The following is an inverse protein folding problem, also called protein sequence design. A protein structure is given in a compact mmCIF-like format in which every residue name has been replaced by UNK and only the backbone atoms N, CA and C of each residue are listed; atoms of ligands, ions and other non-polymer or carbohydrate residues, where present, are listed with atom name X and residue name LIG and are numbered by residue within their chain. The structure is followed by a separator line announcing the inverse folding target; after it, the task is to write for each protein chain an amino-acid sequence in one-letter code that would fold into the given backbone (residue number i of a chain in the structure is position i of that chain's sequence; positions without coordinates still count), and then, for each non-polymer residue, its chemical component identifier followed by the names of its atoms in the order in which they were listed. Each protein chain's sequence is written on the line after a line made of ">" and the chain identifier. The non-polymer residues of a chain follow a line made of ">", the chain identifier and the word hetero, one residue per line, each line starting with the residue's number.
data_IF_768600142926
#
_entry.id   IF_768600142926
#
_cell.length_a   1.000
_cell.length_b   1.000
_cell.length_c   1.000
_cell.angle_alpha   90.00
_cell.angle_beta   90.00
_cell.angle_gamma   90.00
#
_symmetry.space_group_name_H-M   'P 1'
#
loop_
_entity.id
_entity.type
_entity.pdbx_description
1 polymer ?
#
# COMPACT_ATOMS: atom_id res chain seq x y z
N UNK A 1 17.34 9.52 21.76
CA UNK A 1 17.71 9.38 19.91
C UNK A 1 16.52 9.18 19.40
N UNK A 2 16.79 9.91 18.64
CA UNK A 2 15.88 10.37 17.43
C UNK A 2 15.63 8.59 17.11
N UNK A 3 13.84 8.57 17.39
CA UNK A 3 13.34 7.46 16.65
C UNK A 3 12.63 7.25 15.56
N UNK A 4 12.53 6.22 14.58
CA UNK A 4 12.13 6.00 13.47
C UNK A 4 11.57 4.56 13.44
N UNK A 5 10.21 4.65 12.96
CA UNK A 5 9.56 3.40 12.92
C UNK A 5 9.07 3.06 11.60
N UNK A 6 8.35 1.84 11.24
CA UNK A 6 7.75 1.74 9.68
C UNK A 6 6.34 1.14 9.82
N UNK A 7 5.21 1.44 9.30
CA UNK A 7 3.74 1.10 9.15
C UNK A 7 3.83 0.21 7.86
N UNK A 8 3.12 -1.13 7.79
CA UNK A 8 2.87 -1.80 6.32
C UNK A 8 1.83 -2.00 6.65
N UNK A 9 1.44 -1.52 5.23
CA UNK A 9 0.14 -1.63 4.79
C UNK A 9 -0.21 -2.85 3.70
N UNK A 10 -0.98 -3.76 3.42
CA UNK A 10 -1.25 -4.63 2.60
C UNK A 10 -2.22 -4.29 1.71
N UNK A 11 -2.43 -4.98 0.78
CA UNK A 11 -3.46 -4.93 -0.33
C UNK A 11 -5.27 -5.21 -0.03
N UNK A 12 -5.72 -4.82 -1.58
CA UNK A 12 -7.50 -5.39 -0.91
C UNK A 12 -7.55 -7.00 -1.41
N UNK A 13 -8.38 -7.61 -0.50
CA UNK A 13 -8.68 -9.14 -0.76
C UNK A 13 -7.47 -10.07 -0.18
N UNK A 14 -6.10 -9.11 0.58
CA UNK A 14 -5.58 -9.66 0.60
C UNK A 14 -4.79 -9.94 2.16
N UNK A 15 -3.74 -10.50 2.69
CA UNK A 15 -4.01 -10.45 3.62
C UNK A 15 -2.38 -9.97 4.96
N UNK A 16 -1.80 -10.19 5.45
CA UNK A 16 -0.17 -9.99 5.62
C UNK A 16 0.79 -10.51 5.28
N UNK A 17 0.60 -11.81 4.29
CA UNK A 17 1.56 -12.32 3.41
C UNK A 17 2.04 -11.21 2.45
N UNK A 18 1.10 -10.32 1.31
CA UNK A 18 1.75 -9.71 0.66
C UNK A 18 2.60 -8.89 0.93
N UNK A 19 2.84 -8.30 2.64
CA UNK A 19 4.01 -7.33 2.47
C UNK A 19 4.30 -8.26 4.11
N UNK A 20 4.55 -9.30 4.37
CA UNK A 20 5.17 -9.71 5.34
C UNK A 20 7.16 -10.42 5.05
N UNK A 21 7.60 -9.93 4.00
CA UNK A 21 8.32 -9.90 3.40
C UNK A 21 9.26 -8.73 4.18
N UNK A 22 8.44 -7.24 3.88
CA UNK A 22 9.15 -6.25 4.42
C UNK A 22 9.63 -6.28 5.92
N UNK A 23 9.26 -6.60 6.82
CA UNK A 23 9.67 -6.83 8.16
C UNK A 23 11.51 -7.48 8.54
N UNK A 24 11.58 -8.42 7.63
CA UNK A 24 12.55 -9.27 7.31
C UNK A 24 13.52 -8.07 6.78
N UNK A 25 13.58 -6.69 6.45
CA UNK A 25 14.62 -5.81 6.00
C UNK A 25 14.70 -4.64 7.05
N UNK A 26 13.55 -5.07 7.79
CA UNK A 26 13.68 -3.89 9.09
C UNK A 26 14.13 -4.34 10.64
N UNK A 27 14.14 -5.37 10.91
CA UNK A 27 14.36 -6.47 11.86
C UNK A 27 16.00 -6.07 12.09
N UNK A 28 16.62 -6.71 11.12
CA UNK A 28 18.50 -6.58 11.28
C UNK A 28 19.23 -4.82 11.35
N UNK A 29 18.02 -4.29 11.62
CA UNK A 29 18.35 -2.23 11.74
C UNK A 29 17.60 -1.96 13.14
N UNK A 30 17.02 -2.98 13.60
CA UNK A 30 16.26 -2.53 15.09
C UNK A 30 15.54 -1.82 14.82
N UNK A 31 14.67 -1.44 13.75
CA UNK A 31 13.29 -0.44 13.26
C UNK A 31 12.15 -1.41 13.35
N UNK A 32 11.57 -0.18 14.61
CA UNK A 32 9.70 -1.04 15.05
C UNK A 32 9.02 -0.90 14.30
N UNK A 33 7.87 -1.67 13.87
CA UNK A 33 7.40 -1.47 13.21
C UNK A 33 6.18 -2.30 13.68
N UNK A 34 4.76 -1.74 13.05
CA UNK A 34 3.44 -2.01 12.87
C UNK A 34 2.80 -2.96 11.41
N UNK A 35 2.11 -3.67 11.20
CA UNK A 35 1.43 -4.70 10.15
C UNK A 35 0.33 -5.33 10.50
N UNK A 36 -0.60 -4.21 10.44
CA UNK A 36 -2.36 -4.39 11.29
C UNK A 36 -2.87 -5.33 9.65
N UNK A 37 -3.81 -6.16 10.04
CA UNK A 37 -5.09 -6.63 9.45
C UNK A 37 -6.08 -5.33 9.62
N UNK A 38 -6.31 -5.11 8.10
CA UNK A 38 -7.48 -3.62 7.78
C UNK A 38 -8.50 -4.82 8.00
N UNK A 39 -9.59 -3.97 8.57
CA UNK A 39 -10.92 -4.93 8.76
C UNK A 39 -11.37 -5.37 7.63
N UNK A 40 -11.77 -7.02 7.49
CA UNK A 40 -12.33 -7.51 6.87
C UNK A 40 -11.25 -8.27 6.02
N UNK A 41 -9.98 -8.06 6.64
CA UNK A 41 -8.90 -8.91 5.43
C UNK A 41 -8.07 -10.24 6.84
N UNK A 42 -7.38 -11.05 6.20
CA UNK A 42 -6.70 -12.13 7.02
C UNK A 42 -8.26 -12.82 7.43
N UNK A 43 -8.70 -13.00 7.22
CA UNK A 43 -10.33 -13.86 7.60
C UNK A 43 -11.07 -14.12 6.73
N UNK A 44 -12.33 -14.17 6.39
CA UNK A 44 -13.11 -14.59 5.27
C UNK A 44 -13.09 -13.65 4.37
N UNK A 45 -13.45 -13.49 3.28
CA UNK A 45 -14.01 -12.86 2.08
C UNK A 45 -15.38 -12.58 2.47
N UNK A 46 -16.35 -12.85 3.15
CA UNK A 46 -17.58 -12.59 3.76
C UNK A 46 -17.29 -11.11 4.77
N UNK A 47 -16.38 -11.01 5.73
CA UNK A 47 -16.23 -10.28 6.29
C UNK A 47 -15.97 -9.15 6.17
N UNK A 48 -15.26 -9.06 4.68
CA UNK A 48 -15.33 -7.43 4.05
C UNK A 48 -16.76 -6.69 3.23
N UNK A 49 -18.06 -7.60 3.74
CA UNK A 49 -19.47 -6.85 3.82
C UNK A 49 -20.11 -6.12 4.88
N UNK A 50 -19.92 -4.81 4.37
CA UNK A 50 -20.32 -3.85 5.24
C UNK A 50 -19.08 -2.93 5.16
N UNK A 51 -17.68 -3.49 4.86
CA UNK A 51 -16.60 -2.44 5.30
C UNK A 51 -16.55 -1.65 4.40
N UNK A 52 -15.81 -0.62 4.66
CA UNK A 52 -15.67 0.70 4.09
C UNK A 52 -14.43 1.27 4.00
N UNK A 53 -13.93 2.05 2.94
CA UNK A 53 -12.67 2.63 3.26
C UNK A 53 -12.20 3.48 4.28
N UNK A 54 -13.28 4.17 5.13
CA UNK A 54 -13.09 4.67 6.54
C UNK A 54 -12.94 3.83 7.32
N UNK A 55 -13.08 2.34 7.27
CA UNK A 55 -12.63 1.50 8.43
C UNK A 55 -11.59 1.11 8.23
N UNK A 56 -10.55 0.83 6.98
CA UNK A 56 -9.41 0.53 6.42
C UNK A 56 -8.43 1.96 7.00
N UNK A 57 -9.11 2.80 6.55
CA UNK A 57 -7.89 4.06 6.99
C UNK A 57 -8.42 4.57 8.69
N UNK A 58 -9.35 4.18 9.19
CA UNK A 58 -9.47 4.31 10.82
C UNK A 58 -8.66 2.91 11.94
N UNK A 59 -8.21 1.90 11.17
CA UNK A 59 -7.20 0.71 11.27
C UNK A 59 -6.25 1.04 11.50
N UNK A 60 -6.13 1.59 10.25
CA UNK A 60 -4.31 1.75 9.81
C UNK A 60 -3.87 3.01 10.45
N UNK A 61 -4.78 4.33 11.05
CA UNK A 61 -4.83 5.62 11.67
C UNK A 61 -4.50 5.28 13.12
N UNK A 62 -5.14 3.84 13.82
CA UNK A 62 -5.06 3.85 15.51
C UNK A 62 -4.04 2.87 14.69
N UNK A 63 -3.19 2.01 14.01
CA UNK A 63 -1.79 1.38 14.23
C UNK A 63 -0.75 1.96 14.07
N UNK A 64 -1.06 3.52 13.31
CA UNK A 64 0.23 4.54 13.30
C UNK A 64 -0.06 5.26 14.91
N UNK A 65 -0.90 5.77 15.19
CA UNK A 65 -0.79 6.57 16.63
C UNK A 65 -0.30 5.97 17.68
N UNK A 66 -0.37 4.18 17.57
CA UNK A 66 -0.11 3.13 18.96
C UNK A 66 1.45 3.09 17.87
N UNK A 67 1.76 3.05 17.02
CA UNK A 67 3.28 3.33 16.73
C UNK A 67 4.20 4.44 17.31
N UNK A 68 3.51 5.52 16.88
CA UNK A 68 3.94 7.15 17.14
C UNK A 68 3.93 7.25 18.46
N UNK A 69 2.96 6.31 19.61
CA UNK A 69 3.91 6.21 21.01
C UNK A 69 5.26 5.86 21.83
N UNK A 70 5.88 4.95 20.43
CA UNK A 70 7.15 4.70 20.79
C UNK A 70 8.11 5.18 19.76
N UNK A 71 8.03 5.80 18.67
CA UNK A 71 8.65 6.70 17.75
C UNK A 71 9.00 7.74 17.48
N UNK A 72 9.23 8.90 17.03
CA UNK A 72 9.74 10.59 16.44
C UNK A 72 8.77 10.69 15.47
N UNK A 73 8.98 9.63 14.49
CA UNK A 73 8.58 9.50 13.48
C UNK A 73 8.17 7.76 12.44
N UNK A 74 7.24 8.34 11.45
CA UNK A 74 6.91 6.83 10.84
C UNK A 74 7.37 6.78 9.54
N UNK A 75 8.14 5.25 9.05
CA UNK A 75 7.70 5.85 7.11
C UNK A 75 6.97 5.18 6.50
N UNK A 76 5.95 5.33 6.00
CA UNK A 76 4.85 4.50 5.41
C UNK A 76 5.13 3.51 4.41
N UNK A 77 4.80 2.41 4.74
CA UNK A 77 5.32 1.10 3.31
C UNK A 77 3.75 0.58 3.09
N UNK A 78 3.12 0.63 2.01
CA UNK A 78 2.14 0.37 1.61
C UNK A 78 2.23 -0.37 0.07
N UNK A 79 1.46 -1.41 0.35
CA UNK A 79 0.78 -1.99 -1.34
C UNK A 79 -0.25 -1.76 -1.76
N UNK A 80 -0.42 -1.74 -2.75
CA UNK A 80 -2.17 -1.27 -3.60
C UNK A 80 -2.74 -0.57 -3.12
N UNK A 81 -3.99 -1.25 -2.08
CA UNK A 81 -5.14 -0.30 -1.20
C UNK A 81 -4.20 0.38 0.16
N UNK A 82 -3.23 -0.45 0.51
CA UNK A 82 -2.35 -0.08 1.33
C UNK A 82 -1.58 1.33 1.21
N UNK A 83 -0.83 0.88 -0.49
CA UNK A 83 -0.37 2.34 -0.69
C UNK A 83 -1.55 3.80 -0.87
N UNK A 84 -2.52 3.42 -1.12
CA UNK A 84 -4.15 4.44 -0.61
C UNK A 84 -4.09 5.20 0.42
N UNK A 85 -3.99 4.07 1.59
CA UNK A 85 -3.88 4.35 2.80
C UNK A 85 -2.35 4.74 3.21
N UNK A 86 -1.76 4.56 3.03
CA UNK A 86 -0.26 4.98 3.41
C UNK A 86 -0.11 6.47 3.32
N UNK A 87 -0.68 6.61 1.10
CA UNK A 87 -0.24 8.20 0.74
C UNK A 87 -1.96 9.18 1.77
N UNK A 88 -2.82 8.65 1.97
CA UNK A 88 -3.43 9.59 2.99
C UNK A 88 -3.39 9.62 4.43
N UNK A 89 -2.42 9.04 5.19
CA UNK A 89 -2.09 9.37 6.27
C UNK A 89 -0.99 10.29 6.44
N UNK A 90 -0.26 10.06 5.16
CA UNK A 90 0.88 10.97 4.57
C UNK A 90 0.88 12.67 4.51
N UNK A 91 -0.78 12.32 4.39
CA UNK A 91 -1.27 14.07 3.30
C UNK A 91 -1.77 14.39 4.81
N UNK A 92 -2.32 13.31 6.01
CA UNK A 92 -2.99 14.03 7.19
C UNK A 92 -1.73 13.96 8.20
N UNK A 93 -0.79 13.27 8.68
CA UNK A 93 0.47 13.50 9.46
C UNK A 93 1.43 13.53 9.09
N UNK A 94 1.83 15.61 8.35
CA UNK A 94 2.58 15.99 7.69
C UNK A 94 3.49 16.02 8.49
N UNK A 95 3.78 16.14 9.59
CA UNK A 95 5.28 16.49 10.37
C UNK A 95 5.26 15.57 11.34
N UNK A 96 4.49 14.16 11.62
CA UNK A 96 4.87 13.16 11.82
C UNK A 96 5.11 12.24 10.81
N UNK A 97 4.82 12.49 9.66
CA UNK A 97 5.45 10.82 8.60
C UNK A 97 6.66 11.55 8.33
N UNK A 98 7.71 10.77 8.04
CA UNK A 98 9.28 10.52 7.30
C UNK A 98 9.48 10.66 6.05
N UNK A 99 8.45 9.70 5.84
CA UNK A 99 8.84 9.04 4.20
C UNK A 99 8.10 8.12 3.81
N UNK A 100 7.42 7.73 2.41
CA UNK A 100 6.22 7.06 2.08
C UNK A 100 6.85 6.44 0.92
N UNK A 101 6.63 5.09 1.14
CA UNK A 101 6.77 3.47 -0.04
C UNK A 101 5.55 3.52 -0.45
N UNK A 102 5.00 3.73 -1.78
CA UNK A 102 4.13 3.74 -2.48
C UNK A 102 4.11 2.42 -3.59
N UNK A 103 3.86 0.93 -2.93
CA UNK A 103 3.83 0.18 -4.05
C UNK A 103 2.86 -0.40 -4.78
N UNK A 104 2.59 0.01 -6.06
CA UNK A 104 1.61 -0.48 -6.96
C UNK A 104 0.12 0.01 -6.48
N UNK A 105 0.09 1.06 -6.10
CA UNK A 105 -0.86 1.56 -4.91
C UNK A 105 -2.07 1.92 -6.39
N UNK A 106 -3.32 1.91 -5.74
CA UNK A 106 -4.47 1.36 -6.12
C UNK A 106 -5.60 2.89 -6.86
N UNK A 107 -4.36 3.71 -7.38
CA UNK A 107 -4.62 5.31 -7.71
C UNK A 107 -5.72 4.94 -8.60
N UNK A 108 -5.27 3.90 -9.73
CA UNK A 108 -5.84 4.03 -11.36
C UNK A 108 -6.66 2.86 -11.69
N UNK A 109 -7.40 2.18 -11.88
CA UNK A 109 -8.34 0.53 -12.33
C UNK A 109 -8.46 1.04 -13.99
N UNK A 110 -8.45 -0.45 -14.55
CA UNK A 110 -8.57 -0.24 -15.96
C UNK A 110 -10.41 -0.42 -16.33
N UNK A 111 -10.85 -0.08 -15.34
CA UNK A 111 -12.70 -0.07 -15.68
C UNK A 111 -12.74 1.41 -15.44
N UNK A 112 -12.90 2.03 -16.80
CA UNK A 112 -13.49 3.26 -17.34
C UNK A 112 -14.73 3.76 -16.59
N UNK A 113 -16.01 2.68 -15.76
CA UNK A 113 -17.02 2.66 -15.63
C UNK A 113 -17.17 2.32 -14.46
N UNK A 114 -16.58 1.91 -13.55
CA UNK A 114 -16.48 1.71 -12.28
C UNK A 114 -17.36 2.87 -11.27
N UNK A 115 -18.21 3.90 -12.17
CA UNK A 115 -18.72 5.36 -11.16
C UNK A 115 -20.32 4.79 -11.47
N UNK A 116 -20.47 3.74 -12.67
CA UNK A 116 -21.69 3.71 -12.75
C UNK A 116 -22.02 2.28 -12.03
N UNK A 117 -20.81 1.73 -11.61
CA UNK A 117 -21.24 0.14 -10.97
C UNK A 117 -21.49 0.27 -8.97
N UNK A 118 -21.62 1.73 -8.58
CA UNK A 118 -21.87 1.85 -7.57
C UNK A 118 -23.48 2.09 -6.93
N UNK A 119 -24.15 2.13 -8.39
CA UNK A 119 -25.50 2.19 -8.38
C UNK A 119 -26.12 0.34 -8.00
N UNK A 120 -25.55 -0.18 -9.11
CA UNK A 120 -25.72 -1.59 -9.20
C UNK A 120 -25.45 -2.89 -7.99
N UNK A 121 -23.84 -2.31 -7.61
CA UNK A 121 -22.90 -3.13 -6.64
C UNK A 121 -23.16 -3.61 -5.63
N UNK A 122 -24.24 -3.15 -4.60
CA UNK A 122 -25.42 -3.19 -3.26
C UNK A 122 -26.28 -4.31 -3.74
N UNK A 123 -26.47 -4.51 -4.97
CA UNK A 123 -27.38 -5.91 -5.72
C UNK A 123 -26.56 -6.92 -6.50
N UNK A 124 -25.76 -6.69 -6.94
CA UNK A 124 -24.33 -7.93 -6.94
C UNK A 124 -23.70 -8.93 -6.07
N UNK A 125 -24.01 -8.57 -5.07
CA UNK A 125 -23.40 -9.76 -3.75
C UNK A 125 -21.80 -9.98 -3.99
N UNK A 126 -21.27 -11.05 -3.69
CA UNK A 126 -20.15 -11.10 -4.38
C UNK A 126 -19.58 -11.06 -5.82
N UNK A 127 -18.28 -10.47 -5.94
CA UNK A 127 -17.77 -10.58 -7.13
C UNK A 127 -16.45 -11.31 -7.15
N UNK A 128 -16.09 -12.04 -8.14
CA UNK A 128 -14.91 -12.60 -8.57
C UNK A 128 -15.22 -14.14 -8.69
N UNK A 129 -14.29 -14.92 -9.18
CA UNK A 129 -14.41 -16.35 -9.58
C UNK A 129 -14.31 -17.10 -8.51
N UNK A 130 -14.29 -18.31 -7.87
CA UNK A 130 -13.39 -19.37 -7.09
C UNK A 130 -12.59 -20.33 -7.87
N UNK A 131 -13.11 -20.40 -8.78
CA UNK A 131 -11.67 -20.87 -10.13
C UNK A 131 -10.89 -20.57 -10.86
N UNK A 132 -10.63 -18.98 -10.38
CA UNK A 132 -9.64 -18.12 -10.84
C UNK A 132 -8.04 -18.67 -10.68
N UNK A 133 -7.27 -18.66 -11.57
CA UNK A 133 -5.97 -18.78 -11.42
C UNK A 133 -5.34 -17.84 -11.00
N UNK A 134 -4.91 -18.23 -9.23
CA UNK A 134 -4.29 -16.65 -9.06
C UNK A 134 -3.22 -16.80 -8.99
N UNK A 135 -2.06 -17.53 -9.90
CA UNK A 135 -1.12 -17.32 -10.52
C UNK A 135 -0.95 -16.50 -11.98
N UNK A 136 -2.54 -16.11 -12.10
CA UNK A 136 -2.55 -15.67 -14.19
C UNK A 136 -1.65 -14.19 -13.93
N UNK A 137 -2.06 -12.99 -12.98
CA UNK A 137 -1.57 -11.94 -12.62
C UNK A 137 0.13 -11.70 -12.08
N UNK A 138 0.42 -12.73 -12.42
CA UNK A 138 1.77 -13.26 -11.47
C UNK A 138 3.04 -13.21 -12.74
N UNK A 139 4.23 -12.75 -12.61
CA UNK A 139 5.65 -13.05 -13.21
C UNK A 139 5.97 -14.79 -12.69
N UNK A 140 6.16 -14.95 -11.69
CA UNK A 140 5.91 -15.60 -11.00
C UNK A 140 4.56 -16.95 -10.44
N UNK A 141 4.38 -17.51 -11.35
CA UNK A 141 2.84 -17.94 -11.45
C UNK A 141 2.87 -19.05 -10.21
N UNK A 142 4.08 -19.86 -9.71
CA UNK A 142 3.78 -20.99 -8.98
C UNK A 142 3.61 -20.42 -7.66
N UNK A 143 4.05 -19.14 -7.25
CA UNK A 143 4.46 -18.03 -6.19
C UNK A 143 2.92 -17.68 -5.73
N UNK A 144 2.03 -17.29 -7.16
CA UNK A 144 1.10 -16.80 -6.92
C UNK A 144 0.14 -17.67 -6.52
N UNK A 145 0.14 -19.15 -6.98
CA UNK A 145 -0.57 -19.88 -6.93
C UNK A 145 -1.13 -20.47 -5.19
N UNK A 146 0.36 -19.92 -4.85
CA UNK A 146 0.24 -20.11 -3.24
C UNK A 146 -0.13 -19.00 -2.11
N UNK A 147 -0.15 -17.89 -3.03
CA UNK A 147 -0.85 -16.92 -2.42
C UNK A 147 -2.13 -16.76 -1.77
N UNK A 148 -2.41 -15.88 -0.34
CA UNK A 148 -3.54 -16.19 0.32
C UNK A 148 -4.77 -14.88 -0.01
N UNK A 149 -4.75 -14.32 -0.91
CA UNK A 149 -5.58 -13.31 -1.59
C UNK A 149 -7.28 -14.00 -1.77
N UNK A 150 -8.26 -13.42 -1.51
CA UNK A 150 -9.29 -13.63 -1.80
C UNK A 150 -9.80 -14.04 -3.34
N UNK A 151 -10.13 -14.77 -3.26
CA UNK A 151 -10.64 -15.20 -4.81
C UNK A 151 -12.30 -14.35 -5.58
N UNK A 152 -12.68 -14.39 -4.19
CA UNK A 152 -14.30 -13.46 -4.10
C UNK A 152 -14.17 -12.27 -3.41
N UNK A 153 -15.14 -11.27 -3.40
CA UNK A 153 -15.51 -9.89 -2.84
C UNK A 153 -16.75 -9.84 -3.03
N UNK A 154 -17.25 -8.97 -2.22
CA UNK A 154 -18.12 -8.48 -1.69
C UNK A 154 -18.08 -6.88 -3.02
N UNK A 155 -19.23 -7.04 -4.02
CA UNK A 155 -18.79 -5.75 -4.58
C UNK A 155 -18.88 -4.30 -4.67
N UNK A 156 -19.80 -3.85 -3.18
CA UNK A 156 -19.58 -2.87 -2.24
C UNK A 156 -18.36 -2.26 -1.86
N UNK A 157 -17.39 -3.61 -1.25
CA UNK A 157 -16.16 -2.68 -0.97
C UNK A 157 -15.52 -2.99 -1.94
N UNK A 158 -15.28 -3.52 -3.00
CA UNK A 158 -14.29 -2.70 -4.39
C UNK A 158 -14.78 -1.46 -5.10
N UNK A 159 -16.49 -0.74 -4.90
CA UNK A 159 -16.81 0.43 -5.34
C UNK A 159 -16.21 1.06 -3.89
N UNK A 160 -16.04 0.94 -2.56
CA UNK A 160 -15.08 1.38 -1.86
C UNK A 160 -14.31 1.52 -1.43
N UNK A 161 -13.56 0.89 -2.46
CA UNK A 161 -11.69 1.26 -3.17
C UNK A 161 -11.58 1.91 -4.05
N UNK A 162 -12.25 2.17 -4.69
CA UNK A 162 -12.38 2.97 -5.83
C UNK A 162 -13.11 4.22 -5.54
N UNK A 163 -13.81 4.40 -4.43
CA UNK A 163 -13.94 5.89 -4.40
C UNK A 163 -12.81 6.23 -3.00
N UNK A 164 -12.68 6.11 -2.48
CA UNK A 164 -11.06 6.05 -1.81
C UNK A 164 -10.08 6.46 -2.65
N UNK A 165 -9.93 5.68 -4.01
CA UNK A 165 -8.84 6.44 -4.85
C UNK A 165 -9.16 7.26 -5.13
N UNK A 166 -9.94 8.13 -5.25
CA UNK A 166 -10.51 9.32 -5.62
C UNK A 166 -10.50 10.60 -4.32
N UNK A 167 -10.56 9.50 -3.43
CA UNK A 167 -10.15 10.88 -2.31
C UNK A 167 -9.10 10.53 -1.59
N UNK A 168 -8.32 10.06 -1.93
CA UNK A 168 -6.55 10.32 -1.95
C UNK A 168 -6.42 11.07 -3.18
N UNK A 169 -6.37 10.73 -4.31
CA UNK A 169 -6.21 11.92 -5.46
C UNK A 169 -5.91 12.95 -4.71
N UNK A 170 -7.30 13.56 -4.41
CA UNK A 170 -7.57 14.87 -3.89
C UNK A 170 -6.72 15.19 -2.69
N UNK A 171 -5.79 14.60 -2.02
CA UNK A 171 -4.77 14.82 -0.72
C UNK A 171 -3.20 14.75 -1.31
N UNK A 172 -3.25 14.09 -2.73
CA UNK A 172 -1.74 13.79 -3.28
C UNK A 172 -0.59 15.61 -2.91
N UNK A 173 -1.52 16.34 -3.81
CA UNK A 173 -0.56 17.85 -3.36
C UNK A 173 -0.28 18.35 -1.96
N UNK A 174 -0.84 17.26 -0.78
CA UNK A 174 -0.96 17.29 0.86
C UNK A 174 0.30 16.63 0.97
N UNK A 175 0.95 15.49 0.61
CA UNK A 175 1.90 14.91 0.91
C UNK A 175 3.26 15.88 0.13
N UNK A 176 4.02 16.14 1.81
CA UNK A 176 5.27 16.87 1.25
C UNK A 176 6.34 16.44 1.91
N UNK A 177 6.48 14.95 2.58
CA UNK A 177 7.34 14.33 3.06
C UNK A 177 7.75 13.10 1.55
N UNK A 178 9.42 13.09 1.82
CA UNK A 178 9.94 12.36 0.86
C UNK A 178 9.41 10.83 0.38
N UNK A 179 9.04 10.43 -1.12
CA UNK A 179 8.07 9.45 -1.68
C UNK A 179 8.88 8.93 -2.55
N UNK A 180 8.59 7.13 -2.32
CA UNK A 180 9.26 6.29 -3.10
C UNK A 180 8.00 5.95 -3.69
N UNK A 181 7.91 5.87 -5.24
CA UNK A 181 7.30 5.36 -5.85
C UNK A 181 7.57 3.91 -6.72
N UNK A 182 7.22 2.91 -6.39
CA UNK A 182 7.49 1.66 -7.22
C UNK A 182 6.58 1.08 -7.88
N UNK A 183 6.29 0.90 -9.08
CA UNK A 183 5.48 0.42 -10.07
C UNK A 183 5.71 -0.84 -10.79
N UNK A 184 5.24 -1.81 -11.82
CA UNK A 184 5.62 -2.57 -12.66
C UNK A 184 4.88 -2.44 -13.72
N UNK A 185 5.85 -2.79 -15.01
CA UNK A 185 5.20 -1.89 -16.52
C UNK A 185 4.27 -3.68 -17.19
N UNK A 186 4.53 -4.56 -16.22
CA UNK A 186 3.52 -6.14 -16.19
C UNK A 186 2.49 -5.97 -15.22
N UNK A 187 2.17 -4.70 -14.34
CA UNK A 187 0.85 -4.93 -13.51
C UNK A 187 -0.57 -4.99 -13.94
N UNK A 188 -1.12 -6.33 -14.25
CA UNK A 188 -2.33 -6.21 -14.92
C UNK A 188 -3.59 -5.93 -14.25
N UNK A 189 -3.69 -5.11 -12.77
CA UNK A 189 -4.31 -5.03 -11.81
C UNK A 189 -4.25 -3.62 -11.86
N UNK A 190 -3.39 -2.97 -11.71
CA UNK A 190 -3.53 -1.52 -11.39
C UNK A 190 -2.64 -1.04 -12.79
N UNK A 191 -3.02 -0.27 -13.40
CA UNK A 191 -2.15 0.57 -14.56
C UNK A 191 -1.31 1.45 -14.44
N UNK A 192 -0.25 1.25 -15.21
CA UNK A 192 1.06 2.36 -15.11
C UNK A 192 0.84 3.97 -14.75
N UNK A 193 -0.40 4.08 -15.27
CA UNK A 193 -0.76 5.79 -14.92
C UNK A 193 -1.17 5.67 -13.41
N UNK A 194 -1.33 5.06 -12.98
CA UNK A 194 -1.18 5.02 -11.46
C UNK A 194 -0.62 5.68 -10.92
N UNK A 195 0.70 5.25 -10.70
CA UNK A 195 2.13 5.82 -10.74
C UNK A 195 2.70 6.98 -10.78
N UNK A 196 2.42 7.03 -12.33
CA UNK A 196 2.25 8.27 -12.86
C UNK A 196 1.64 9.38 -12.47
N UNK A 197 0.55 9.15 -11.98
CA UNK A 197 -0.60 10.42 -11.24
C UNK A 197 -0.18 10.65 -9.93
N UNK A 198 0.57 9.61 -9.04
CA UNK A 198 1.31 10.40 -7.85
C UNK A 198 2.24 10.73 -8.07
N UNK A 199 3.24 10.40 -9.14
CA UNK A 199 4.13 11.01 -9.35
C UNK A 199 4.21 12.32 -9.63
N UNK A 200 3.02 12.73 -10.58
CA UNK A 200 3.14 14.33 -10.87
C UNK A 200 1.87 14.98 -10.13
N UNK A 201 1.22 14.53 -9.08
CA UNK A 201 0.59 15.44 -8.56
C UNK A 201 0.97 15.26 -6.67
N UNK A 202 2.10 14.69 -6.22
CA UNK A 202 2.30 14.59 -5.04
C UNK A 202 3.05 15.97 -4.63
N UNK A 203 2.81 16.74 -3.62
CA UNK A 203 3.46 17.60 -3.18
C UNK A 203 4.99 17.74 -2.92
N UNK A 204 5.71 16.64 -2.90
CA UNK A 204 6.76 16.24 -2.40
C UNK A 204 8.10 16.98 -3.22
N UNK A 205 9.16 17.60 -3.30
CA UNK A 205 10.12 18.13 -4.02
C UNK A 205 10.70 16.67 -4.04
N UNK A 206 11.49 15.70 -3.13
CA UNK A 206 12.22 14.36 -2.73
C UNK A 206 11.16 13.26 -2.99
N UNK A 207 10.89 13.05 -4.49
CA UNK A 207 10.33 11.94 -5.51
C UNK A 207 10.90 11.18 -5.91
N UNK A 208 10.94 9.72 -5.97
CA UNK A 208 11.53 8.95 -7.06
C UNK A 208 10.24 8.16 -7.34
N UNK A 209 10.12 7.64 -8.95
CA UNK A 209 9.54 6.65 -9.30
C UNK A 209 10.59 5.44 -10.25
N UNK A 210 10.25 4.04 -9.52
CA UNK A 210 10.94 2.73 -10.12
C UNK A 210 9.79 2.16 -10.63
N UNK A 211 10.34 1.55 -11.75
CA UNK A 211 9.85 0.50 -12.58
C UNK A 211 10.57 -0.65 -13.06
N UNK A 212 9.55 -1.40 -12.69
CA UNK A 212 10.11 -2.94 -12.87
C UNK A 212 9.35 -4.07 -13.65
N UNK A 213 9.92 -4.81 -14.38
CA UNK A 213 9.53 -5.51 -15.68
C UNK A 213 9.46 -7.17 -15.76
N UNK A 214 9.88 -8.08 -14.36
CA UNK A 214 9.77 -8.46 -14.06
C UNK A 214 8.85 -9.36 -12.69
N UNK A 215 7.76 -8.40 -12.66
CA UNK A 215 6.71 -8.79 -11.28
C UNK A 215 5.61 -8.14 -12.00
N UNK A 216 4.69 -8.52 -11.33
CA UNK A 216 2.74 -8.46 -11.16
C UNK A 216 2.90 -7.54 -10.47
N UNK A 217 1.51 -7.72 -9.70
CA UNK A 217 0.71 -6.97 -8.92
C UNK A 217 1.42 -6.59 -7.61
N UNK A 218 1.79 -8.12 -7.59
CA UNK A 218 2.62 -8.34 -5.49
C UNK A 218 3.63 -8.61 -6.24
N UNK A 219 4.34 -7.25 -6.38
CA UNK A 219 5.47 -6.64 -6.39
C UNK A 219 6.79 -7.15 -5.12
N UNK A 220 6.19 -7.47 -4.05
CA UNK A 220 6.57 -7.57 -2.62
C UNK A 220 7.19 -9.14 -2.59
N UNK A 221 6.00 -9.94 -3.03
CA UNK A 221 6.43 -11.26 -3.68
C UNK A 221 6.93 -11.95 -4.53
N UNK A 222 6.56 -11.36 -5.41
CA UNK A 222 6.92 -11.72 -7.46
C UNK A 222 8.23 -11.57 -7.56
N UNK A 223 8.54 -12.01 -8.99
CA UNK A 223 9.87 -11.77 -9.39
C UNK A 223 10.87 -11.10 -9.32
N UNK A 224 10.74 -9.63 -9.07
CA UNK A 224 11.52 -9.10 -8.66
C UNK A 224 11.39 -8.55 -7.43
N UNK A 225 11.20 -9.06 -6.45
CA UNK A 225 10.76 -8.82 -5.03
C UNK A 225 11.98 -8.80 -4.08
N UNK A 226 13.54 -9.19 -4.63
CA UNK A 226 14.58 -8.84 -3.45
C UNK A 226 14.56 -7.58 -4.30
N UNK A 227 14.67 -7.11 -5.62
CA UNK A 227 15.48 -5.50 -5.56
C UNK A 227 14.32 -4.51 -5.05
N UNK A 228 12.99 -5.25 -5.24
CA UNK A 228 12.42 -4.36 -4.73
C UNK A 228 12.24 -3.87 -3.14
N UNK A 229 12.22 -5.30 -2.65
CA UNK A 229 12.78 -4.74 -1.13
C UNK A 229 13.96 -4.21 -0.92
N UNK A 230 15.03 -4.41 -1.57
CA UNK A 230 16.12 -3.63 -1.68
C UNK A 230 16.03 -2.00 -1.27
N UNK A 231 15.02 -1.63 -2.51
CA UNK A 231 14.85 -0.73 -2.84
C UNK A 231 14.49 0.20 -1.89
N UNK A 232 12.90 -0.50 -0.84
CA UNK A 232 12.25 -0.50 0.34
C UNK A 232 13.55 0.16 1.61
N UNK A 233 14.44 -0.95 1.84
CA UNK A 233 15.33 -1.08 2.43
C UNK A 233 16.16 0.33 2.62
N UNK A 234 16.53 0.47 1.33
CA UNK A 234 17.82 1.54 1.08
C UNK A 234 16.67 3.41 1.66
N UNK A 235 15.38 3.43 0.98
CA UNK A 235 14.74 3.99 1.00
C UNK A 235 14.67 4.30 2.97
N UNK A 236 14.11 4.20 3.58
CA UNK A 236 14.19 3.63 4.91
C UNK A 236 15.11 3.97 5.85
N UNK A 237 16.52 3.35 5.43
CA UNK A 237 17.29 3.47 6.13
C UNK A 237 18.26 5.06 6.11
N UNK A 238 18.44 5.27 4.60
CA UNK A 238 18.20 7.10 4.25
C UNK A 238 17.95 7.81 4.73
N UNK A 239 16.57 8.22 5.02
CA UNK A 239 15.56 8.59 5.65
C UNK A 239 15.72 9.24 7.18
N UNK A 240 15.94 7.84 7.31
CA UNK A 240 16.14 7.62 8.70
C UNK A 240 17.20 8.04 9.43
N UNK A 241 18.56 7.76 8.33
CA UNK A 241 20.10 8.47 8.65
C UNK A 241 20.53 9.75 9.05
N UNK A 242 19.34 10.35 7.88
CA UNK A 242 19.28 12.07 7.91
C UNK A 242 18.89 12.53 8.90
N UNK A 243 17.24 11.89 9.42
CA UNK A 243 16.59 12.60 10.40
C UNK A 243 17.54 12.73 11.34
N UNK A 244 18.02 11.29 12.03
CA UNK A 244 18.73 11.33 13.20
C UNK A 244 20.05 12.34 13.09
N UNK A 245 20.75 12.51 12.05
CA UNK A 245 22.02 13.30 12.15
C UNK A 245 21.79 15.06 11.70
N UNK A 246 20.21 15.22 11.40
CA UNK A 246 19.73 16.59 11.76
C UNK A 246 19.21 17.07 13.44
N UNK A 247 18.48 15.85 13.83
CA UNK A 247 18.46 15.98 15.45
C UNK A 247 19.44 16.31 16.16
N UNK A 248 20.58 15.99 15.98
CA UNK A 248 21.64 15.57 17.12
C UNK A 248 22.73 16.84 16.71
N UNK A 249 22.27 18.10 15.89
CA UNK A 249 23.10 19.50 15.53
C UNK A 249 22.50 20.89 16.33
N UNK A 250 20.99 20.42 16.69
CA UNK A 250 20.38 21.03 17.90
C UNK A 250 20.67 20.81 18.81
#
# INVERSE_FOLDING_TARGET
>A
MSTVGCLILHGFTSCADSVNRVPSRLTPHNIPYRMPYLRGHGTLPEDLQGVTWHDWYADANAAFRDLRREVDKVILIGLSMGGLVANHLAAAHRDEVLGVVSVAAAMRFHYKHADRARYVAPMLGMWGDENRDMGAGWYDKETGRQHGNYRRFPAPAFVSLWRYAKVVEQQLPRITAPILIIHSHQDRTIPTAAAEAIYRQVGSVDKQLLWFDKSGHEMLRDGESPAVLDAVEHFVLHHRAHYQSSTHKE
#
